data_IF_700345117498
#
_entry.id   IF_700345117498
#
_cell.length_a   1.000
_cell.length_b   1.000
_cell.length_c   1.000
_cell.angle_alpha   90.00
_cell.angle_beta   90.00
_cell.angle_gamma   90.00
#
_symmetry.space_group_name_H-M   'P 1'
#
loop_
_entity.id
_entity.type
_entity.pdbx_description
1 polymer ?
#
# COMPACT_ATOMS: atom_id res chain seq x y z
N UNK A 1 15.67 30.23 -1.84
CA UNK A 1 14.94 29.78 -0.73
C UNK A 1 14.11 28.65 -1.99
N UNK A 2 14.74 27.09 -1.52
CA UNK A 2 13.54 26.16 -2.43
C UNK A 2 12.76 25.98 -1.68
N UNK A 3 11.46 25.75 -2.13
CA UNK A 3 10.09 25.71 -1.63
C UNK A 3 10.07 24.21 -1.54
N UNK A 4 10.58 23.71 -1.06
CA UNK A 4 11.04 22.11 -0.91
C UNK A 4 10.72 21.61 0.24
N UNK A 5 10.49 22.47 1.78
CA UNK A 5 10.94 21.99 2.71
C UNK A 5 9.40 22.49 3.17
N UNK A 6 8.63 22.82 3.15
CA UNK A 6 6.79 22.99 3.38
C UNK A 6 5.71 21.88 3.13
N UNK A 7 5.09 21.44 3.64
CA UNK A 7 4.12 19.86 3.27
C UNK A 7 2.73 20.54 3.99
N UNK A 8 1.86 20.20 3.79
CA UNK A 8 0.42 20.13 3.79
C UNK A 8 -0.02 18.95 4.45
N UNK A 9 -0.40 19.42 5.57
CA UNK A 9 -0.94 18.54 6.93
C UNK A 9 -2.57 18.67 7.02
N UNK A 10 -3.28 17.73 7.21
CA UNK A 10 -4.79 18.10 7.87
C UNK A 10 -4.66 17.28 9.63
N UNK A 11 -4.96 18.07 10.59
CA UNK A 11 -5.31 17.58 11.32
C UNK A 11 -7.01 17.17 11.43
N UNK A 12 -7.67 16.55 12.94
CA UNK A 12 -8.89 17.03 12.76
C UNK A 12 -10.11 18.40 12.83
N UNK A 13 -9.12 19.23 13.48
CA UNK A 13 -9.62 20.65 13.37
C UNK A 13 -9.43 21.57 12.16
N UNK A 14 -8.36 21.24 11.83
CA UNK A 14 -7.56 22.58 10.48
C UNK A 14 -6.76 21.59 9.39
N UNK A 15 -6.57 22.19 8.81
CA UNK A 15 -5.23 22.18 7.59
C UNK A 15 -4.45 23.55 8.20
N UNK A 16 -3.05 22.79 8.17
CA UNK A 16 -1.96 23.42 8.39
C UNK A 16 -0.57 23.11 7.41
N UNK A 17 0.22 24.27 7.68
CA UNK A 17 1.55 23.50 6.51
C UNK A 17 2.72 23.50 7.91
N UNK A 18 3.65 22.10 7.45
CA UNK A 18 4.64 21.96 8.17
C UNK A 18 6.04 21.97 7.85
N UNK A 19 6.94 22.98 8.15
CA UNK A 19 8.29 23.08 7.83
C UNK A 19 9.06 21.58 8.72
N UNK A 20 10.30 20.85 7.96
CA UNK A 20 11.11 20.26 8.23
C UNK A 20 12.00 20.11 7.79
N UNK A 21 12.98 19.78 8.42
CA UNK A 21 14.93 19.78 7.94
C UNK A 21 14.58 18.51 7.36
N UNK A 22 13.77 17.25 8.19
CA UNK A 22 13.94 15.77 6.98
C UNK A 22 12.36 15.59 6.57
N UNK A 23 12.34 14.95 5.65
CA UNK A 23 10.61 14.87 5.49
C UNK A 23 10.97 13.24 5.16
N UNK A 24 10.59 12.12 5.88
CA UNK A 24 10.35 10.52 5.43
C UNK A 24 9.21 10.24 4.88
N UNK A 25 9.44 9.73 3.28
CA UNK A 25 7.82 9.68 2.68
C UNK A 25 7.08 8.09 3.41
N UNK A 26 6.32 8.08 3.83
CA UNK A 26 5.15 6.87 4.33
C UNK A 26 3.90 6.82 3.92
N UNK A 27 3.80 7.59 2.79
CA UNK A 27 1.87 8.06 2.71
C UNK A 27 2.25 7.15 1.41
N UNK A 28 2.42 5.60 1.17
CA UNK A 28 1.99 4.32 0.66
C UNK A 28 2.26 4.85 -1.08
N UNK A 29 1.30 3.94 -2.30
CA UNK A 29 1.37 4.30 -3.24
C UNK A 29 1.35 5.52 -4.10
N UNK A 30 0.61 6.51 -3.04
CA UNK A 30 0.09 7.82 -4.15
C UNK A 30 0.93 8.62 -3.08
N UNK A 31 2.37 7.87 -3.05
CA UNK A 31 3.57 9.60 -2.35
C UNK A 31 3.51 10.49 -3.28
N UNK A 32 3.14 11.47 -2.30
CA UNK A 32 2.90 13.19 -2.39
C UNK A 32 4.76 13.34 -2.71
N UNK A 33 4.86 12.59 -1.71
CA UNK A 33 6.66 13.00 -1.20
C UNK A 33 7.64 12.48 -2.28
N UNK A 34 6.94 11.34 -3.07
CA UNK A 34 7.91 10.87 -3.91
C UNK A 34 7.77 11.71 -5.47
N UNK A 35 6.35 11.85 -5.60
CA UNK A 35 6.02 12.81 -6.46
C UNK A 35 6.69 14.32 -6.78
N UNK A 36 6.75 14.77 -5.47
CA UNK A 36 7.52 15.90 -5.23
C UNK A 36 8.97 16.00 -5.35
N UNK A 37 9.38 14.81 -5.11
CA UNK A 37 11.08 14.64 -5.23
C UNK A 37 11.34 14.64 -6.76
N UNK A 38 10.37 14.39 -7.28
CA UNK A 38 10.56 13.88 -8.56
C UNK A 38 10.99 12.60 -9.23
N UNK A 39 11.13 11.54 -7.86
CA UNK A 39 10.93 10.62 -8.42
C UNK A 39 10.03 9.40 -9.15
N UNK A 40 10.38 9.20 -10.40
CA UNK A 40 9.14 8.36 -11.31
C UNK A 40 9.36 6.60 -10.84
N UNK A 41 8.02 6.26 -10.31
CA UNK A 41 7.92 4.54 -9.47
C UNK A 41 8.60 3.82 -11.12
N UNK A 42 8.93 2.73 -10.77
CA UNK A 42 9.01 1.69 -11.64
C UNK A 42 8.02 1.09 -11.59
N UNK A 43 6.78 0.80 -12.35
CA UNK A 43 6.21 -0.23 -11.99
C UNK A 43 6.31 -1.59 -12.86
N UNK A 44 6.56 -2.39 -12.07
CA UNK A 44 6.74 -3.63 -13.01
C UNK A 44 5.54 -4.82 -12.95
N UNK A 45 4.28 -4.20 -12.49
CA UNK A 45 2.43 -4.61 -12.63
C UNK A 45 2.94 -5.94 -11.34
N UNK A 46 1.46 -6.66 -11.49
CA UNK A 46 1.30 -7.77 -10.10
C UNK A 46 1.07 -8.85 -11.51
N UNK A 47 1.13 -10.16 -11.56
CA UNK A 47 1.26 -10.97 -12.45
C UNK A 47 -0.17 -12.17 -12.43
N UNK A 48 -1.12 -11.25 -11.04
CA UNK A 48 -2.68 -11.79 -11.15
C UNK A 48 -3.05 -10.56 -9.80
N UNK A 49 -4.50 -10.76 -10.35
CA UNK A 49 -5.08 -10.18 -9.57
C UNK A 49 -5.32 -10.74 -8.11
N UNK A 50 -6.18 -10.09 -7.10
CA UNK A 50 -6.31 -10.60 -5.34
C UNK A 50 -7.33 -10.48 -5.47
N UNK A 51 -8.27 -11.55 -4.64
CA UNK A 51 -9.72 -12.04 -3.79
C UNK A 51 -9.32 -12.33 -2.54
N UNK A 52 -9.17 -11.37 -1.80
CA UNK A 52 -9.37 -12.04 -0.31
C UNK A 52 -10.93 -11.94 0.09
N UNK A 53 -10.98 -12.93 1.26
CA UNK A 53 -12.33 -13.35 1.76
C UNK A 53 -12.09 -13.76 2.83
N UNK A 54 -13.59 -13.83 3.78
CA UNK A 54 -12.94 -14.65 4.81
C UNK A 54 -13.90 -15.92 4.95
N UNK A 55 -13.03 -16.79 5.10
CA UNK A 55 -13.52 -18.34 5.15
C UNK A 55 -13.77 -18.72 6.81
N UNK A 56 -14.42 -18.89 7.06
CA UNK A 56 -14.82 -19.41 8.24
C UNK A 56 -14.33 -21.08 8.48
N UNK A 57 -13.79 -21.53 9.38
CA UNK A 57 -13.17 -22.47 9.77
C UNK A 57 -13.68 -23.55 11.42
N UNK A 58 -13.76 -24.35 11.14
CA UNK A 58 -14.59 -25.28 12.27
C UNK A 58 -13.19 -26.51 12.84
N UNK A 59 -13.75 -27.12 13.55
CA UNK A 59 -12.58 -27.89 14.29
C UNK A 59 -12.70 -29.01 13.27
N UNK A 60 -13.07 -29.59 12.66
CA UNK A 60 -13.50 -30.98 11.99
C UNK A 60 -13.18 -30.77 10.57
N UNK A 61 -12.80 -29.56 9.88
CA UNK A 61 -12.57 -28.78 8.83
C UNK A 61 -10.83 -29.76 8.31
N UNK A 62 -10.70 -30.27 7.26
CA UNK A 62 -9.62 -30.82 6.84
C UNK A 62 -8.32 -29.92 7.02
N UNK A 63 -7.28 -30.32 6.75
CA UNK A 63 -5.68 -29.59 6.55
C UNK A 63 -6.13 -28.53 5.31
N UNK A 64 -5.91 -27.23 5.11
CA UNK A 64 -5.65 -26.19 4.09
C UNK A 64 -4.86 -27.09 3.62
N UNK A 65 -5.55 -27.29 2.19
CA UNK A 65 -4.88 -27.29 0.91
C UNK A 65 -4.77 -26.05 -0.21
N UNK A 66 -4.01 -26.56 -1.17
CA UNK A 66 -3.33 -24.89 -2.10
C UNK A 66 -3.90 -25.67 -3.13
N UNK A 67 -4.61 -25.26 -4.40
CA UNK A 67 -4.43 -25.63 -5.49
C UNK A 67 -3.89 -24.80 -6.73
N UNK A 68 -2.64 -24.51 -7.09
CA UNK A 68 -1.97 -24.05 -8.09
C UNK A 68 -2.02 -24.07 -9.31
N UNK A 69 -2.51 -23.18 -10.27
CA UNK A 69 -2.42 -23.44 -11.64
C UNK A 69 -1.57 -22.40 -12.43
N UNK A 70 -1.25 -22.34 -13.47
CA UNK A 70 -0.57 -21.11 -14.37
C UNK A 70 -1.55 -19.89 -14.34
N UNK A 71 -1.51 -19.06 -13.50
CA UNK A 71 -1.72 -17.30 -13.00
C UNK A 71 -2.86 -18.11 -12.26
N UNK A 72 -3.13 -18.98 -11.62
CA UNK A 72 -4.24 -19.04 -10.68
C UNK A 72 -3.72 -19.86 -9.10
N UNK A 73 -4.06 -19.10 -7.99
CA UNK A 73 -4.08 -19.60 -6.41
C UNK A 73 -4.88 -19.66 -6.05
N UNK A 74 -5.10 -20.47 -5.33
CA UNK A 74 -6.60 -20.89 -4.22
C UNK A 74 -6.20 -21.52 -2.90
N UNK A 75 -6.73 -20.73 -1.97
CA UNK A 75 -6.29 -21.65 -0.61
C UNK A 75 -7.75 -22.33 -0.36
N UNK A 76 -7.87 -23.33 -0.29
CA UNK A 76 -8.88 -24.55 -0.07
C UNK A 76 -8.70 -24.59 1.75
N UNK A 77 -9.91 -24.66 2.57
CA UNK A 77 -9.86 -24.95 4.01
C UNK A 77 -10.79 -25.96 4.01
#
# INVERSE_FOLDING_TARGET
>A
MSSKNAWPAKTAERKLTIRADLTIGADGRHSLVREKAGFEPLEIGAPMDVLWFRLSRNADDPEAFGRMEAGQILVLI
#
